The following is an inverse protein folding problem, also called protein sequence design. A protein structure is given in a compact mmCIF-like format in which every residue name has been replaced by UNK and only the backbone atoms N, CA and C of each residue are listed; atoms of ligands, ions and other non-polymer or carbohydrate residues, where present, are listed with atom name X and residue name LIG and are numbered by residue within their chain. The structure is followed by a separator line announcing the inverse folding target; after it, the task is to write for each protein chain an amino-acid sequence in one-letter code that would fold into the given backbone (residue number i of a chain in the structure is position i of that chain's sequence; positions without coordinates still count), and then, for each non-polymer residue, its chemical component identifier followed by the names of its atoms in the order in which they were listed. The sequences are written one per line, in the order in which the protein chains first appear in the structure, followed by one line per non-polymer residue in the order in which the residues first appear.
data_IF_715795569393
#
_entry.id   IF_715795569393
#
_cell.length_a   1.000
_cell.length_b   1.000
_cell.length_c   1.000
_cell.angle_alpha   90.00
_cell.angle_beta   90.00
_cell.angle_gamma   90.00
#
_symmetry.space_group_name_H-M   'P 1'
#
loop_
_entity.id
_entity.type
_entity.pdbx_description
1 polymer ?
#
# COMPACT_ATOMS: atom_id res chain seq x y z
N UNK A 1 5.90 -22.62 -2.13
CA UNK A 1 5.57 -21.03 -2.89
C UNK A 1 4.34 -20.42 -2.91
N UNK A 2 3.72 -19.25 -2.82
CA UNK A 2 2.42 -18.63 -2.58
C UNK A 2 1.65 -19.35 -3.93
N UNK A 3 0.25 -20.18 -4.15
CA UNK A 3 0.15 -20.43 -5.29
C UNK A 3 -0.69 -18.81 -6.36
N UNK A 4 -0.86 -17.75 -6.27
CA UNK A 4 -0.85 -16.78 -6.69
C UNK A 4 -0.11 -15.82 -6.52
N UNK A 5 0.29 -15.12 -5.92
CA UNK A 5 1.41 -13.96 -5.56
C UNK A 5 2.94 -14.77 -5.71
N UNK A 6 3.11 -15.84 -6.31
CA UNK A 6 4.56 -16.76 -6.32
C UNK A 6 5.52 -16.02 -5.58
N UNK A 7 5.26 -15.61 -4.00
CA UNK A 7 6.05 -15.16 -3.45
C UNK A 7 6.51 -16.66 -2.48
N UNK A 8 7.52 -16.73 -1.68
CA UNK A 8 8.24 -17.55 -1.01
C UNK A 8 7.26 -17.68 0.23
N UNK A 9 6.93 -18.96 0.92
CA UNK A 9 6.32 -19.01 2.56
C UNK A 9 7.47 -19.65 2.77
N UNK A 10 7.75 -19.42 4.10
CA UNK A 10 8.56 -19.53 5.23
C UNK A 10 7.65 -20.47 6.86
N UNK A 11 7.85 -21.43 7.06
CA UNK A 11 7.22 -22.01 8.67
C UNK A 11 8.35 -21.22 9.85
N UNK A 12 7.57 -20.65 10.30
CA UNK A 12 9.00 -20.46 11.42
C UNK A 12 8.78 -21.92 12.76
N UNK A 13 10.10 -22.45 12.66
CA UNK A 13 10.14 -23.66 13.36
C UNK A 13 10.28 -23.55 14.69
N UNK A 14 9.97 -22.16 15.40
CA UNK A 14 9.96 -21.46 16.78
C UNK A 14 8.93 -22.51 17.78
N UNK A 15 7.56 -22.41 16.87
CA UNK A 15 6.35 -22.93 17.44
C UNK A 15 6.19 -24.59 16.88
N UNK A 16 5.08 -25.31 17.99
CA UNK A 16 5.17 -26.19 17.81
C UNK A 16 4.35 -26.86 16.20
N UNK A 17 4.73 -26.95 15.44
CA UNK A 17 5.11 -27.73 14.16
C UNK A 17 4.44 -29.33 14.44
N UNK A 18 3.89 -29.76 15.45
CA UNK A 18 3.58 -31.13 15.77
C UNK A 18 2.01 -30.81 16.09
N UNK A 19 1.88 -30.18 16.82
CA UNK A 19 0.45 -29.62 17.32
C UNK A 19 -0.12 -29.01 16.00
N UNK A 20 0.65 -28.06 15.30
CA UNK A 20 -0.35 -27.45 14.13
C UNK A 20 -0.42 -28.25 12.76
N UNK A 21 0.81 -29.34 12.77
CA UNK A 21 -0.21 -30.24 11.92
C UNK A 21 -0.95 -31.19 12.24
N UNK A 22 -1.42 -31.33 13.34
CA UNK A 22 -2.38 -31.97 14.20
C UNK A 22 -3.82 -31.44 13.70
N UNK A 23 -3.88 -30.20 13.57
CA UNK A 23 -4.46 -29.39 13.59
C UNK A 23 -5.52 -30.13 11.96
N UNK A 24 -7.09 -29.80 11.64
CA UNK A 24 -7.59 -29.62 10.82
C UNK A 24 -7.97 -28.68 10.25
N UNK A 25 -7.92 -28.59 8.82
CA UNK A 25 -8.27 -27.40 7.37
C UNK A 25 -9.34 -26.18 8.48
N UNK A 26 -9.92 -26.39 8.74
CA UNK A 26 -10.73 -25.08 9.17
C UNK A 26 -9.76 -24.09 10.74
N UNK A 27 -9.43 -25.83 11.38
CA UNK A 27 -8.27 -24.61 12.55
C UNK A 27 -7.09 -24.49 11.97
N UNK A 28 -6.49 -24.86 10.87
CA UNK A 28 -5.09 -24.61 10.28
C UNK A 28 -5.33 -22.96 9.81
N UNK A 29 -6.55 -22.93 9.22
CA UNK A 29 -7.01 -21.97 8.19
C UNK A 29 -7.30 -20.53 9.30
N UNK A 30 -7.29 -20.98 10.99
CA UNK A 30 -7.76 -19.84 11.68
C UNK A 30 -6.59 -19.72 12.41
N UNK A 31 -5.50 -20.56 12.59
CA UNK A 31 -4.27 -20.29 12.77
C UNK A 31 -3.39 -19.55 12.15
N UNK A 32 -3.54 -19.52 10.71
CA UNK A 32 -2.72 -19.35 9.32
C UNK A 32 -3.40 -17.62 9.99
N UNK A 33 -4.19 -17.11 10.58
CA UNK A 33 -4.98 -15.82 10.46
C UNK A 33 -4.45 -15.18 11.64
N UNK A 34 -3.83 -16.04 13.12
CA UNK A 34 -3.93 -15.36 14.68
C UNK A 34 -2.17 -14.83 14.86
N UNK A 35 -1.71 -14.00 15.44
CA UNK A 35 -0.84 -13.18 15.58
C UNK A 35 -0.47 -13.32 17.16
N UNK A 36 0.84 -14.42 17.11
CA UNK A 36 2.12 -14.47 16.22
C UNK A 36 1.89 -15.35 15.18
N UNK A 37 1.94 -15.03 13.93
CA UNK A 37 2.12 -16.11 12.62
C UNK A 37 3.14 -16.86 12.27
N UNK A 38 2.89 -18.26 12.14
CA UNK A 38 3.89 -19.35 12.22
C UNK A 38 4.30 -19.09 10.58
N UNK A 39 2.78 -19.11 9.81
CA UNK A 39 3.52 -18.91 8.23
C UNK A 39 3.84 -17.34 8.04
N UNK A 40 5.41 -17.13 7.34
CA UNK A 40 6.15 -15.91 7.07
C UNK A 40 6.12 -15.87 5.71
N UNK A 41 5.43 -15.04 4.86
CA UNK A 41 5.58 -14.71 3.30
C UNK A 41 7.01 -13.74 3.35
N UNK A 42 8.03 -14.70 2.08
CA UNK A 42 9.19 -13.96 1.94
C UNK A 42 9.45 -13.33 0.59
N UNK A 43 9.25 -11.56 -0.08
CA UNK A 43 9.25 -11.61 -1.29
C UNK A 43 10.56 -10.93 -1.47
N UNK A 44 11.13 -12.01 -2.64
CA UNK A 44 12.46 -11.91 -3.51
C UNK A 44 12.84 -10.38 -3.27
N UNK A 45 11.78 -9.57 -4.06
CA UNK A 45 11.53 -8.18 -4.74
C UNK A 45 12.06 -6.86 -3.74
N UNK A 46 11.85 -7.28 -2.15
CA UNK A 46 12.00 -6.65 -0.80
C UNK A 46 13.51 -7.30 -0.05
N UNK A 47 14.19 -7.36 -0.75
CA UNK A 47 15.47 -7.75 -0.47
C UNK A 47 15.74 -8.48 0.92
N UNK A 48 15.45 -9.44 0.93
CA UNK A 48 15.06 -10.26 2.12
C UNK A 48 16.23 -10.81 2.75
N UNK A 49 16.82 -10.20 3.91
CA UNK A 49 17.87 -11.24 4.78
C UNK A 49 18.01 -12.63 5.10
N UNK A 50 18.25 -13.29 4.40
CA UNK A 50 18.23 -14.99 4.13
C UNK A 50 19.60 -15.27 4.38
N UNK A 51 20.29 -16.05 5.62
CA UNK A 51 21.47 -16.21 6.27
C UNK A 51 21.60 -17.46 6.54
N UNK A 52 23.05 -18.28 6.28
CA UNK A 52 22.83 -19.63 6.94
C UNK A 52 22.74 -19.77 8.29
N UNK A 53 21.95 -21.02 9.16
CA UNK A 53 21.42 -21.08 9.85
C UNK A 53 22.37 -20.80 11.29
N UNK A 54 23.49 -20.89 10.66
CA UNK A 54 24.70 -20.65 12.09
C UNK A 54 24.89 -19.43 12.91
N UNK A 55 24.21 -18.29 11.96
CA UNK A 55 24.13 -16.73 12.48
C UNK A 55 22.96 -16.82 13.32
N UNK A 56 22.12 -17.26 13.21
CA UNK A 56 21.02 -17.15 13.74
C UNK A 56 20.97 -18.01 15.43
N UNK A 57 21.18 -19.55 15.17
CA UNK A 57 21.36 -20.08 16.56
C UNK A 57 22.68 -18.98 17.00
N UNK A 58 23.39 -18.02 16.94
CA UNK A 58 24.21 -17.74 17.77
C UNK A 58 23.53 -16.08 18.64
N UNK A 59 22.26 -16.16 18.36
CA UNK A 59 21.31 -15.66 18.48
C UNK A 59 20.46 -15.32 19.48
N UNK A 60 19.51 -14.80 20.43
CA UNK A 60 17.82 -14.69 20.94
C UNK A 60 17.33 -14.81 19.47
N UNK A 61 16.07 -15.55 19.67
CA UNK A 61 15.39 -16.55 20.85
C UNK A 61 16.43 -18.00 20.39
N UNK A 62 16.60 -17.75 19.05
CA UNK A 62 17.44 -19.54 19.11
C UNK A 62 18.70 -20.28 19.65
N UNK A 63 19.36 -19.19 19.94
CA UNK A 63 20.23 -19.48 20.75
C UNK A 63 19.63 -20.39 22.13
N UNK A 64 19.03 -20.26 22.59
CA UNK A 64 17.46 -20.49 23.69
C UNK A 64 17.58 -22.23 23.58
N UNK A 65 17.13 -22.42 22.08
CA UNK A 65 16.33 -23.32 21.39
C UNK A 65 17.50 -24.66 20.89
N UNK A 66 16.91 -25.95 21.25
CA UNK A 66 17.63 -27.23 21.37
C UNK A 66 17.93 -27.00 19.39
N UNK A 67 19.20 -27.32 19.17
CA UNK A 67 19.53 -27.13 17.61
C UNK A 67 18.73 -28.45 17.01
N UNK A 68 18.60 -29.59 17.73
CA UNK A 68 18.07 -30.99 17.10
C UNK A 68 16.37 -30.77 17.14
N UNK A 69 15.82 -29.89 17.74
CA UNK A 69 14.90 -29.65 18.10
C UNK A 69 14.27 -28.71 16.66
N UNK A 70 15.03 -28.09 16.59
CA UNK A 70 14.76 -26.93 15.73
C UNK A 70 14.89 -27.83 14.17
N UNK A 71 16.11 -29.01 14.03
CA UNK A 71 16.31 -29.91 12.61
C UNK A 71 14.96 -30.43 12.73
N UNK A 72 14.81 -31.34 13.96
CA UNK A 72 13.45 -31.99 14.04
C UNK A 72 12.24 -31.40 13.04
N UNK A 73 11.76 -30.40 13.61
CA UNK A 73 10.94 -29.62 13.48
C UNK A 73 11.06 -28.95 11.62
N UNK A 74 12.20 -28.56 11.27
CA UNK A 74 12.39 -28.40 9.96
C UNK A 74 11.91 -29.64 9.01
N UNK A 75 12.07 -30.73 9.11
CA UNK A 75 12.02 -32.35 8.85
C UNK A 75 10.50 -32.83 8.63
N UNK A 76 10.22 -32.54 10.07
CA UNK A 76 8.34 -33.05 10.04
C UNK A 76 7.60 -31.55 8.80
N UNK A 77 8.09 -30.17 8.57
CA UNK A 77 7.72 -30.01 7.80
C UNK A 77 7.77 -30.26 6.12
N UNK A 78 9.41 -30.60 5.78
CA UNK A 78 9.43 -30.77 4.66
C UNK A 78 9.11 -32.47 4.78
N UNK A 79 8.59 -33.28 5.33
CA UNK A 79 8.41 -34.86 4.79
C UNK A 79 6.88 -34.38 4.97
N UNK A 80 5.95 -33.65 5.31
CA UNK A 80 4.49 -33.89 5.40
C UNK A 80 4.02 -32.87 3.93
N UNK A 81 3.87 -33.30 3.22
CA UNK A 81 3.34 -33.32 2.03
C UNK A 81 1.70 -32.91 1.77
N UNK A 82 0.85 -33.39 2.45
CA UNK A 82 -0.40 -33.03 2.98
C UNK A 82 -0.46 -31.70 3.48
N UNK A 83 0.16 -31.37 4.74
CA UNK A 83 0.20 -30.16 5.38
C UNK A 83 0.80 -28.76 4.23
N UNK A 84 1.62 -29.20 3.35
CA UNK A 84 1.68 -28.40 2.65
C UNK A 84 1.25 -27.88 1.32
N UNK A 85 -0.11 -28.79 1.23
CA UNK A 85 -1.32 -28.79 -0.32
C UNK A 85 -2.38 -27.84 1.12
N UNK A 86 -2.25 -28.20 2.16
CA UNK A 86 -3.32 -27.45 2.42
C UNK A 86 -3.29 -26.07 2.99
N UNK A 87 -1.64 -25.67 3.46
CA UNK A 87 -1.63 -24.57 3.22
C UNK A 87 -1.63 -23.42 2.06
N UNK A 88 -1.07 -24.35 0.91
CA UNK A 88 -1.36 -23.39 -0.58
C UNK A 88 -2.99 -23.31 -1.11
N UNK A 89 -3.64 -24.24 -0.81
CA UNK A 89 -5.60 -24.06 -0.53
C UNK A 89 -5.57 -23.37 0.04
N UNK A 90 -5.54 -23.34 1.47
CA UNK A 90 -5.85 -22.10 2.30
C UNK A 90 -5.41 -20.57 1.68
N UNK A 91 -4.14 -20.33 1.23
CA UNK A 91 -3.78 -19.40 0.74
C UNK A 91 -4.25 -18.77 -0.32
N UNK A 92 -4.74 -20.02 -1.56
CA UNK A 92 -5.21 -19.68 -2.90
C UNK A 92 -7.18 -18.75 -2.19
N UNK A 93 -7.67 -20.10 -1.60
CA UNK A 93 -9.22 -19.44 -0.96
C UNK A 93 -8.84 -18.00 -0.66
N UNK A 94 -7.80 -18.04 0.36
CA UNK A 94 -7.87 -16.31 1.03
C UNK A 94 -7.60 -15.31 -0.12
N UNK A 95 -6.84 -15.65 -0.99
CA UNK A 95 -6.70 -14.60 -1.81
C UNK A 95 -7.87 -14.19 -3.10
N UNK A 96 -8.37 -15.25 -3.20
CA UNK A 96 -9.68 -15.52 -3.91
C UNK A 96 -10.74 -14.80 -3.78
N UNK A 97 -11.11 -15.18 -1.61
CA UNK A 97 -11.84 -14.37 -0.89
C UNK A 97 -11.52 -12.87 -0.71
N UNK A 98 -10.52 -12.90 -1.28
CA UNK A 98 -10.06 -11.26 -1.01
C UNK A 98 -10.74 -10.18 -2.43
N UNK A 99 -10.34 -10.91 -3.39
CA UNK A 99 -10.74 -10.79 -4.86
C UNK A 99 -12.15 -10.20 -4.77
N UNK A 100 -13.07 -11.38 -4.20
CA UNK A 100 -14.38 -11.45 -4.19
C UNK A 100 -15.19 -10.45 -3.79
N UNK A 101 -14.39 -10.05 -2.01
CA UNK A 101 -15.26 -8.73 -1.02
C UNK A 101 -14.44 -8.27 -1.33
N UNK A 102 -13.46 -7.42 -2.54
CA UNK A 102 -13.13 -6.09 -3.23
C UNK A 102 -14.28 -5.04 -3.46
N UNK A 103 -13.80 -3.82 -3.01
CA UNK A 103 -14.66 -3.01 -3.52
C UNK A 103 -15.54 -2.88 -4.56
N UNK A 104 -16.66 -2.35 -5.16
CA UNK A 104 -17.23 -2.21 -5.94
C UNK A 104 -17.18 -0.89 -6.84
N UNK A 105 -16.48 -0.29 -5.87
CA UNK A 105 -16.34 1.31 -6.25
C UNK A 105 -15.42 1.26 -7.46
N UNK A 106 -15.51 2.26 -8.25
CA UNK A 106 -14.76 2.74 -9.08
C UNK A 106 -13.10 2.88 -8.47
N UNK A 107 -12.14 2.18 -8.67
CA UNK A 107 -10.54 2.59 -8.55
C UNK A 107 -10.00 3.51 -9.12
N UNK A 108 -9.46 4.52 -8.02
CA UNK A 108 -8.85 6.04 -8.43
C UNK A 108 -7.40 5.42 -9.03
N UNK A 109 -7.09 6.31 -10.12
CA UNK A 109 -5.65 6.03 -10.83
C UNK A 109 -4.64 5.53 -9.94
N UNK A 110 -4.53 6.61 -9.03
CA UNK A 110 -3.63 6.27 -7.70
C UNK A 110 -3.12 5.05 -7.41
N UNK A 111 -4.47 4.44 -7.36
CA UNK A 111 -4.80 2.85 -6.40
C UNK A 111 -4.45 2.36 -7.42
N UNK A 112 -4.24 2.07 -8.44
CA UNK A 112 -4.44 1.50 -9.48
C UNK A 112 -2.87 0.89 -10.13
N UNK A 113 -2.25 1.13 -9.38
CA UNK A 113 -0.50 0.92 -9.70
C UNK A 113 -0.55 -0.57 -9.63
N UNK A 114 -1.29 -1.25 -9.14
CA UNK A 114 -0.39 -2.90 -9.06
C UNK A 114 -1.69 -3.51 -9.59
N UNK A 115 -3.07 -3.51 -9.38
CA UNK A 115 -4.31 -3.68 -10.03
C UNK A 115 -4.10 -3.82 -11.73
N UNK A 116 -3.69 -2.61 -11.98
CA UNK A 116 -4.01 -1.76 -13.64
C UNK A 116 -2.37 -2.86 -14.40
N UNK A 117 -1.88 -3.67 -13.83
CA UNK A 117 -0.63 -3.96 -14.24
C UNK A 117 0.36 -3.34 -14.86
N UNK A 118 1.47 -3.93 -15.65
CA UNK A 118 2.40 -2.75 -16.02
C UNK A 118 1.79 -2.65 -17.53
N UNK A 119 2.22 -1.21 -17.77
CA UNK A 119 2.31 -0.80 -18.91
C UNK A 119 2.55 -1.34 -19.79
N UNK A 120 2.22 -1.48 -21.47
CA UNK A 120 2.37 -2.26 -22.73
C UNK A 120 3.90 -1.72 -23.56
N UNK A 121 4.13 -2.30 -24.15
CA UNK A 121 5.89 -2.46 -24.38
C UNK A 121 5.70 -1.29 -25.72
N UNK A 122 4.42 -0.47 -25.95
CA UNK A 122 4.50 0.16 -27.00
C UNK A 122 4.03 1.46 -26.08
N UNK A 123 3.85 1.55 -25.19
CA UNK A 123 3.58 3.09 -23.90
C UNK A 123 5.21 3.26 -23.53
N UNK A 124 5.61 1.99 -23.27
CA UNK A 124 6.90 2.36 -22.69
C UNK A 124 7.94 2.71 -23.56
N UNK A 125 7.71 2.96 -25.06
CA UNK A 125 8.69 3.03 -26.04
C UNK A 125 8.33 4.52 -25.79
N UNK A 126 7.37 5.04 -25.67
CA UNK A 126 6.68 6.47 -25.45
C UNK A 126 7.71 7.31 -24.56
N UNK A 127 7.74 6.50 -23.60
CA UNK A 127 8.95 7.22 -21.98
C UNK A 127 9.64 8.01 -22.29
N UNK A 128 11.04 7.32 -23.02
CA UNK A 128 11.71 8.33 -23.33
C UNK A 128 11.64 9.73 -24.01
N UNK A 129 10.63 9.43 -24.80
CA UNK A 129 10.23 10.98 -25.69
C UNK A 129 9.82 12.09 -24.43
N UNK A 130 8.79 11.15 -24.07
CA UNK A 130 7.81 12.14 -23.03
C UNK A 130 8.71 12.60 -21.65
N UNK A 131 9.79 11.98 -21.12
CA UNK A 131 10.46 12.56 -19.89
C UNK A 131 11.50 13.24 -20.70
N UNK A 132 12.09 13.84 -21.76
CA UNK A 132 13.07 14.98 -22.67
C UNK A 132 12.28 15.66 -23.36
N UNK A 133 10.93 15.71 -23.64
CA UNK A 133 10.07 16.79 -24.44
C UNK A 133 9.76 17.52 -23.58
N UNK A 134 9.44 18.69 -24.38
CA UNK A 134 8.73 19.93 -23.32
C UNK A 134 7.37 19.81 -22.83
N UNK A 135 6.98 20.95 -22.46
CA UNK A 135 5.32 20.81 -21.93
C UNK A 135 4.49 20.38 -23.27
N UNK A 136 4.88 21.35 -24.50
CA UNK A 136 3.70 21.03 -25.53
C UNK A 136 4.18 19.73 -25.97
N UNK A 137 5.50 19.10 -26.23
CA UNK A 137 5.11 17.56 -26.47
C UNK A 137 4.76 16.63 -25.85
N UNK A 138 4.88 17.27 -24.47
CA UNK A 138 4.85 16.36 -23.41
C UNK A 138 2.58 16.62 -23.62
N UNK A 139 2.56 17.11 -23.43
CA UNK A 139 0.66 17.01 -23.94
C UNK A 139 0.12 16.33 -25.29
N UNK A 140 1.18 16.43 -25.94
CA UNK A 140 1.23 16.50 -27.65
C UNK A 140 1.05 14.64 -27.81
N UNK A 141 1.65 14.16 -26.71
CA UNK A 141 2.60 12.29 -26.49
C UNK A 141 1.34 12.39 -25.79
N UNK A 142 0.28 12.51 -25.05
CA UNK A 142 -0.92 12.00 -24.43
C UNK A 142 -2.00 11.15 -25.19
N UNK A 143 -2.42 11.72 -26.24
CA UNK A 143 -3.27 10.59 -26.92
C UNK A 143 -2.56 9.73 -27.41
N UNK A 144 -1.26 9.75 -27.28
CA UNK A 144 -0.71 8.36 -27.85
C UNK A 144 -0.45 7.17 -26.87
N UNK A 145 -0.51 7.05 -25.69
CA UNK A 145 -0.71 6.52 -24.81
C UNK A 145 -2.07 5.39 -24.57
N UNK A 146 -1.75 4.17 -24.83
CA UNK A 146 -3.05 3.06 -24.67
C UNK A 146 -3.43 3.04 -23.16
N UNK A 147 -2.73 3.17 -22.17
CA UNK A 147 -2.85 3.17 -20.43
C UNK A 147 -3.75 4.21 -20.29
N UNK A 148 -5.03 4.26 -20.33
CA UNK A 148 -5.98 5.91 -19.57
C UNK A 148 -5.08 5.67 -18.60
N UNK A 149 -4.45 5.71 -17.31
CA UNK A 149 -3.86 6.07 -16.18
C UNK A 149 -2.64 6.78 -16.91
N UNK A 150 -2.10 6.28 -17.78
CA UNK A 150 -1.03 7.42 -18.11
C UNK A 150 -1.03 8.94 -18.57
N UNK A 151 -2.77 8.34 -19.32
CA UNK A 151 -2.97 10.02 -19.77
C UNK A 151 -3.93 11.26 -18.58
N UNK A 152 -4.24 9.93 -17.79
CA UNK A 152 -4.75 10.68 -16.58
C UNK A 152 -3.34 11.49 -15.83
N UNK A 153 -2.24 10.97 -15.32
CA UNK A 153 -0.98 11.45 -14.68
C UNK A 153 -0.40 12.34 -15.32
N UNK A 154 -0.68 12.59 -16.09
CA UNK A 154 0.17 13.33 -17.55
C UNK A 154 -0.40 14.24 -17.60
N UNK A 155 -2.03 14.47 -17.90
CA UNK A 155 -2.44 15.66 -17.22
C UNK A 155 -2.10 16.29 -15.79
N UNK A 156 -2.69 15.52 -15.32
CA UNK A 156 -2.30 15.68 -13.50
C UNK A 156 -0.75 16.74 -13.54
N UNK A 157 -0.13 15.84 -14.22
CA UNK A 157 1.49 16.37 -14.18
C UNK A 157 1.79 17.78 -14.77
N UNK A 158 1.35 17.62 -16.27
CA UNK A 158 1.14 19.35 -16.63
C UNK A 158 0.26 20.40 -15.95
N UNK A 159 -0.74 19.77 -15.40
CA UNK A 159 -1.35 20.86 -14.51
C UNK A 159 -0.94 21.22 -13.39
N UNK A 160 -0.48 20.40 -12.56
CA UNK A 160 1.14 20.94 -11.82
C UNK A 160 1.95 21.95 -11.82
N UNK A 161 2.40 22.00 -13.08
CA UNK A 161 3.56 22.38 -13.84
C UNK A 161 3.32 23.35 -14.58
N UNK A 162 2.88 23.03 -15.29
CA UNK A 162 2.79 24.28 -17.01
C UNK A 162 0.98 24.56 -17.49
N UNK A 163 0.04 24.52 -16.23
CA UNK A 163 -0.93 24.83 -16.50
C UNK A 163 -1.81 25.62 -17.63
N UNK A 164 -0.88 26.39 -17.93
CA UNK A 164 -1.16 27.40 -19.35
C UNK A 164 -1.04 26.33 -20.49
N UNK A 165 -0.10 25.31 -20.48
CA UNK A 165 -0.25 24.48 -21.91
C UNK A 165 -1.69 23.54 -21.81
N UNK A 166 -2.47 23.49 -20.86
CA UNK A 166 -3.41 22.73 -21.22
C UNK A 166 -4.89 23.49 -21.36
N UNK A 167 -5.77 23.29 -22.72
CA UNK A 167 -7.13 23.62 -22.68
C UNK A 167 -7.87 23.92 -21.82
N UNK A 168 -8.35 25.04 -22.08
CA UNK A 168 -9.73 25.33 -20.69
C UNK A 168 -10.45 24.56 -20.32
N UNK A 169 -10.63 22.99 -21.25
CA UNK A 169 -11.97 22.65 -20.69
C UNK A 169 -11.10 21.47 -19.92
N UNK A 170 -9.88 20.95 -20.21
CA UNK A 170 -9.38 19.93 -19.41
C UNK A 170 -8.62 20.48 -17.84
N UNK A 171 -8.37 22.00 -18.01
CA UNK A 171 -8.00 22.42 -17.09
C UNK A 171 -9.30 22.86 -16.02
N UNK A 172 -10.06 22.44 -16.47
CA UNK A 172 -11.32 23.06 -15.61
C UNK A 172 -11.89 22.04 -15.17
N UNK A 173 -11.99 20.78 -15.96
CA UNK A 173 -12.51 19.20 -15.44
C UNK A 173 -11.56 18.50 -14.33
N UNK A 174 -10.39 19.04 -14.24
CA UNK A 174 -9.57 18.38 -13.34
C UNK A 174 -9.68 19.60 -12.22
N UNK A 175 -9.52 20.31 -12.09
CA UNK A 175 -9.81 21.62 -11.34
C UNK A 175 -11.10 21.46 -10.54
N UNK A 176 -12.02 20.80 -11.05
CA UNK A 176 -13.07 20.40 -10.43
C UNK A 176 -13.33 19.08 -9.75
N UNK A 177 -12.55 17.99 -10.31
CA UNK A 177 -12.34 16.70 -9.98
C UNK A 177 -11.65 16.61 -8.31
N UNK A 178 -10.09 17.79 -8.45
CA UNK A 178 -9.70 18.58 -7.11
C UNK A 178 -10.72 18.79 -6.52
N UNK A 179 -11.80 19.79 -6.67
CA UNK A 179 -12.47 20.83 -5.80
C UNK A 179 -13.42 19.34 -5.29
N UNK A 180 -14.06 18.67 -5.56
CA UNK A 180 -15.05 17.74 -5.12
C UNK A 180 -14.57 16.20 -4.01
N UNK A 181 -13.37 16.21 -4.60
CA UNK A 181 -12.49 15.33 -3.82
C UNK A 181 -12.03 16.32 -1.90
N UNK A 182 -11.56 17.45 -2.74
CA UNK A 182 -11.00 18.07 -1.42
C UNK A 182 -12.28 18.54 -0.29
N UNK A 183 -13.39 19.13 -1.01
CA UNK A 183 -14.78 19.83 -0.64
C UNK A 183 -15.36 18.83 0.33
N UNK A 184 -15.70 17.52 -0.03
CA UNK A 184 -16.55 16.48 0.07
C UNK A 184 -16.37 16.57 1.91
N UNK A 185 -17.77 16.28 2.45
CA UNK A 185 -18.17 16.51 3.97
C UNK A 185 -18.57 14.69 3.94
N UNK A 186 -18.10 14.06 3.09
CA UNK A 186 -18.29 12.42 3.24
C UNK A 186 -17.40 12.00 3.76
N UNK A 187 -17.17 10.52 4.43
CA UNK A 187 -16.46 9.92 4.98
C UNK A 187 -15.50 9.31 3.48
N UNK A 188 -14.29 9.94 2.88
CA UNK A 188 -13.59 9.30 2.10
C UNK A 188 -12.12 8.60 2.16
N UNK A 189 -11.80 8.47 1.33
CA UNK A 189 -10.60 7.33 1.69
C UNK A 189 -9.14 8.36 2.00
N UNK A 190 -9.35 9.56 1.10
CA UNK A 190 -8.16 10.56 1.62
C UNK A 190 -8.83 11.77 2.10
N UNK A 191 -8.15 12.44 2.72
CA UNK A 191 -7.89 13.67 3.65
C UNK A 191 -8.86 14.57 3.09
N UNK A 192 -10.03 15.35 3.53
CA UNK A 192 -11.24 16.25 3.37
C UNK A 192 -10.62 17.39 3.97
N UNK A 193 -11.29 18.56 3.31
CA UNK A 193 -10.88 19.84 4.09
C UNK A 193 -12.15 19.53 5.54
N UNK A 194 -13.00 19.05 5.26
CA UNK A 194 -13.83 18.74 6.52
C UNK A 194 -13.64 17.89 7.55
N UNK A 195 -12.99 17.22 7.33
CA UNK A 195 -11.72 15.78 8.04
C UNK A 195 -11.08 16.66 8.55
N UNK A 196 -9.58 17.62 8.12
CA UNK A 196 -9.27 18.55 8.66
C UNK A 196 -9.69 19.39 9.72
N UNK A 197 -10.39 19.85 9.31
CA UNK A 197 -10.98 20.67 10.54
C UNK A 197 -11.23 20.24 11.50
N UNK A 198 -12.20 18.79 11.40
CA UNK A 198 -12.41 18.24 13.00
C UNK A 198 -11.32 17.78 13.61
N UNK A 199 -9.89 17.23 12.99
CA UNK A 199 -9.25 16.80 13.67
C UNK A 199 -8.36 17.77 14.01
N UNK A 200 -8.41 19.18 13.25
CA UNK A 200 -6.93 20.02 14.08
C UNK A 200 -7.87 20.35 15.15
N UNK A 201 -9.17 21.09 15.38
CA UNK A 201 -9.99 21.23 16.41
C UNK A 201 -9.44 20.12 17.77
N UNK A 202 -9.87 18.92 17.35
CA UNK A 202 -9.42 17.56 18.06
C UNK A 202 -7.87 17.76 19.09
N UNK A 203 -6.95 17.87 18.01
CA UNK A 203 -5.91 18.58 18.43
C UNK A 203 -5.48 19.44 19.13
N UNK A 204 -5.79 20.66 19.14
CA UNK A 204 -5.64 21.93 19.58
C UNK A 204 -6.55 21.46 21.09
N UNK A 205 -7.24 20.89 21.12
CA UNK A 205 -8.01 21.04 22.67
C UNK A 205 -7.75 19.56 23.83
N UNK A 206 -6.44 18.73 22.89
CA UNK A 206 -5.65 17.66 23.31
C UNK A 206 -4.26 17.41 23.68
N UNK A 207 -4.53 18.76 25.32
CA UNK A 207 -2.89 18.76 25.69
C UNK A 207 -2.19 17.57 25.51
N UNK A 208 -1.97 16.31 25.73
CA UNK A 208 -2.05 15.09 25.35
C UNK A 208 -0.93 15.08 24.07
N UNK A 209 -2.11 15.27 22.90
CA UNK A 209 -1.02 15.37 21.63
C UNK A 209 -0.30 16.12 21.60
N UNK A 210 0.95 16.61 22.14
CA UNK A 210 1.93 17.38 21.39
C UNK A 210 3.22 17.11 21.05
N UNK A 211 2.85 15.22 20.33
CA UNK A 211 3.98 15.18 19.24
C UNK A 211 5.33 15.72 19.28
N UNK A 212 6.17 16.67 18.98
CA UNK A 212 7.19 16.48 19.07
C UNK A 212 7.51 17.73 19.50
N UNK A 213 6.29 18.81 20.06
CA UNK A 213 6.53 20.06 20.48
C UNK A 213 6.89 19.72 21.59
N UNK A 214 8.05 21.30 22.34
CA UNK A 214 8.59 21.57 23.81
C UNK A 214 6.91 22.16 24.00
N UNK A 215 6.24 23.17 24.01
CA UNK A 215 5.46 24.00 24.52
C UNK A 215 4.13 23.99 23.24
N UNK A 216 2.80 24.00 24.39
CA UNK A 216 1.54 24.49 23.64
C UNK A 216 1.58 25.47 22.66
N UNK A 217 2.33 26.54 22.78
CA UNK A 217 2.85 27.62 21.65
C UNK A 217 3.03 27.17 20.49
N UNK A 218 3.85 26.13 20.83
CA UNK A 218 4.83 26.03 19.88
C UNK A 218 3.98 25.06 18.39
N UNK A 219 3.21 24.17 19.29
CA UNK A 219 1.99 23.31 18.59
C UNK A 219 1.54 23.93 18.16
N UNK A 220 0.36 25.13 18.84
CA UNK A 220 -0.66 25.36 18.41
C UNK A 220 -0.16 27.10 17.32
N UNK A 221 0.81 27.33 17.36
CA UNK A 221 1.36 28.06 16.02
C UNK A 221 1.38 27.19 14.79
N UNK A 222 2.02 26.20 15.48
CA UNK A 222 1.65 25.28 13.81
C UNK A 222 0.87 24.90 13.27
N UNK A 223 -0.43 24.65 14.01
CA UNK A 223 -1.56 24.19 13.70
C UNK A 223 -2.61 25.31 12.94
N UNK A 224 -2.32 26.50 13.22
CA UNK A 224 -2.55 27.68 12.87
C UNK A 224 -1.91 28.04 11.61
N UNK A 225 -0.41 27.77 11.09
CA UNK A 225 -0.30 27.57 9.70
C UNK A 225 -0.57 27.12 8.69
N UNK A 226 -1.15 25.88 9.59
CA UNK A 226 -1.62 24.48 8.26
C UNK A 226 -3.15 24.86 8.24
N UNK A 227 -3.51 25.18 9.11
CA UNK A 227 -5.00 25.76 9.19
C UNK A 227 -5.77 26.90 8.70
N UNK A 228 -3.86 27.89 8.11
CA UNK A 228 -4.27 29.12 7.17
C UNK A 228 -3.82 28.55 5.79
N UNK A 229 -3.23 27.19 5.46
CA UNK A 229 -2.76 26.78 4.16
C UNK A 229 -3.98 26.30 3.90
N UNK A 230 -4.72 25.67 4.93
CA UNK A 230 -6.22 25.17 4.31
C UNK A 230 -7.41 25.97 3.93
N UNK A 231 -7.45 26.76 4.53
CA UNK A 231 -8.70 27.92 4.22
C UNK A 231 -8.48 28.35 3.17
N UNK A 232 -6.81 28.71 2.68
CA UNK A 232 -6.40 29.56 1.55
C UNK A 232 -6.84 28.02 0.35
N UNK A 233 -6.58 27.07 0.80
CA UNK A 233 -6.98 25.60 -0.33
C UNK A 233 -8.19 25.52 -0.80
N UNK A 234 -9.08 25.89 0.48
CA UNK A 234 -10.80 25.81 0.37
C UNK A 234 -11.16 26.85 -0.61
N UNK A 235 -11.17 28.13 -0.31
CA UNK A 235 -10.68 29.38 -0.86
C UNK A 235 -10.70 29.17 -2.53
N UNK A 236 -9.31 28.60 -2.82
CA UNK A 236 -9.13 28.33 -4.24
C UNK A 236 -10.27 27.51 -4.87
N UNK A 237 -10.43 26.73 -4.61
CA UNK A 237 -11.56 25.30 -5.09
C UNK A 237 -13.07 25.78 -4.75
N UNK A 238 -13.32 26.89 -3.78
CA UNK A 238 -14.94 26.43 -3.99
C UNK A 238 -15.41 27.54 -5.21
N UNK A 239 -14.44 28.31 -5.66
CA UNK A 239 -14.96 28.62 -7.28
C UNK A 239 -14.37 27.89 -8.59
N UNK A 240 -14.14 26.57 -8.63
CA UNK A 240 -14.15 25.34 -9.28
C UNK A 240 -15.21 25.05 -10.49
#
# INVERSE_FOLDING_TARGET
MHPVYKWGQAVDLRVDIEAIQKLNYEDLKKEMKKSPKFLRTIRSNKAPIILDPSFGMKVEPYSKLDPNLIKKRAELVKSNEKFSQDVCNILREAAEEKMETSSQEDIEPEESIYSGGFTSAKDQALFPKFHTGDWNEKFALLDKFEDERLVTFGHGLIFNEAPEILPKEIHKKIKRRIASRILSTNKEKWWTISAFYSECDEIRENEDKMFSFKTVDEKLKFLDGINDYVMNLEQKYSDA
#
